data_IF_944252487625
#
_entry.id   IF_944252487625
#
_cell.length_a   1.000
_cell.length_b   1.000
_cell.length_c   1.000
_cell.angle_alpha   90.00
_cell.angle_beta   90.00
_cell.angle_gamma   90.00
#
_symmetry.space_group_name_H-M   'P 1'
#
loop_
_entity.id
_entity.type
_entity.pdbx_description
1 polymer ?
#
# COMPACT_ATOMS: atom_id res chain seq x y z
N UNK A 1 10.83 -32.95 59.75
CA UNK A 1 9.87 -32.53 58.58
C UNK A 1 10.15 -31.21 57.84
N UNK A 2 10.18 -31.82 56.37
CA UNK A 2 10.56 -30.72 55.00
C UNK A 2 9.19 -29.63 54.79
N UNK A 3 9.83 -28.39 55.06
CA UNK A 3 8.58 -27.50 54.41
C UNK A 3 9.26 -27.11 52.97
N UNK A 4 8.86 -27.61 52.06
CA UNK A 4 9.01 -27.13 50.69
C UNK A 4 8.59 -25.85 50.37
N UNK A 5 9.27 -24.68 50.01
CA UNK A 5 8.87 -23.90 49.48
C UNK A 5 8.34 -23.32 47.89
N UNK A 6 7.55 -24.04 47.27
CA UNK A 6 7.59 -23.72 45.74
C UNK A 6 7.00 -22.46 45.62
N UNK A 7 8.35 -21.67 45.08
CA UNK A 7 8.68 -20.00 43.88
C UNK A 7 7.62 -20.68 42.78
N UNK A 8 6.75 -20.59 42.32
CA UNK A 8 6.01 -20.57 41.45
C UNK A 8 6.35 -19.62 40.61
N UNK A 9 7.26 -19.64 39.51
CA UNK A 9 7.92 -19.06 38.89
C UNK A 9 7.00 -18.77 37.47
N UNK A 10 5.79 -17.97 37.60
CA UNK A 10 5.03 -17.51 36.95
C UNK A 10 5.50 -16.77 35.44
N UNK A 11 6.19 -17.45 34.18
CA UNK A 11 6.75 -17.00 33.23
C UNK A 11 5.82 -16.56 32.45
N UNK A 12 5.67 -15.28 32.50
CA UNK A 12 4.59 -14.34 31.53
C UNK A 12 5.30 -14.43 30.17
N UNK A 13 5.02 -15.56 29.45
CA UNK A 13 5.10 -15.55 27.75
C UNK A 13 4.36 -14.26 27.49
N UNK A 14 5.14 -12.90 27.25
CA UNK A 14 4.63 -11.90 26.79
C UNK A 14 5.07 -12.23 25.17
N UNK A 15 3.71 -12.98 24.47
CA UNK A 15 4.31 -13.53 23.09
C UNK A 15 3.91 -11.99 22.48
N UNK A 16 5.44 -11.46 22.62
CA UNK A 16 5.60 -10.16 21.55
C UNK A 16 5.23 -10.76 19.94
N UNK A 17 4.27 -9.97 19.46
CA UNK A 17 3.45 -9.93 18.18
C UNK A 17 5.17 -9.92 17.28
N UNK A 18 5.90 -10.98 16.63
CA UNK A 18 7.09 -10.93 15.74
C UNK A 18 6.29 -10.01 14.69
N UNK A 19 6.32 -8.54 15.01
CA UNK A 19 6.09 -8.02 13.55
C UNK A 19 7.22 -8.55 12.42
N UNK A 20 6.60 -8.67 11.17
CA UNK A 20 7.65 -9.49 9.84
C UNK A 20 8.55 -8.58 10.13
N UNK A 21 9.82 -9.57 10.01
CA UNK A 21 11.23 -8.72 9.71
C UNK A 21 11.10 -7.23 8.86
N UNK A 22 11.78 -6.63 9.14
CA UNK A 22 11.71 -5.57 7.65
C UNK A 22 11.42 -6.25 6.39
N UNK A 23 10.62 -5.96 5.68
CA UNK A 23 10.55 -6.50 4.14
C UNK A 23 9.59 -5.51 3.63
N UNK A 24 9.39 -5.33 2.38
CA UNK A 24 8.46 -4.90 1.50
C UNK A 24 7.12 -5.27 1.86
N UNK A 25 6.96 -5.65 2.77
CA UNK A 25 5.39 -6.19 2.91
C UNK A 25 4.55 -5.16 3.45
N UNK A 26 3.07 -4.79 2.81
CA UNK A 26 2.35 -4.43 3.24
C UNK A 26 1.88 -4.90 5.04
N UNK A 27 1.24 -3.90 5.56
CA UNK A 27 0.86 -4.17 6.96
C UNK A 27 -0.51 -4.66 7.09
N UNK A 28 -1.11 -5.33 5.74
CA UNK A 28 -2.33 -5.94 5.32
C UNK A 28 -1.99 -7.45 5.27
N UNK A 29 -0.86 -7.93 5.20
CA UNK A 29 -0.48 -9.33 5.24
C UNK A 29 0.20 -9.75 4.08
N UNK A 30 0.86 -9.05 3.06
CA UNK A 30 0.84 -9.39 1.42
C UNK A 30 2.37 -9.06 1.20
N UNK A 31 2.99 -9.55 1.05
CA UNK A 31 4.43 -9.25 0.09
C UNK A 31 4.30 -8.57 -0.78
N UNK A 32 5.16 -7.65 -1.39
CA UNK A 32 5.07 -6.88 -2.85
C UNK A 32 6.24 -7.92 -3.75
N UNK A 33 5.11 -8.60 -5.05
CA UNK A 33 5.95 -9.28 -6.02
C UNK A 33 5.02 -10.86 -5.66
N UNK A 34 4.45 -10.84 -4.60
CA UNK A 34 3.59 -12.37 -4.59
C UNK A 34 3.01 -12.87 -5.73
N UNK A 35 2.22 -13.86 -6.62
CA UNK A 35 1.21 -14.11 -7.39
C UNK A 35 0.40 -13.86 -7.34
N UNK A 36 -0.48 -14.37 -8.01
CA UNK A 36 -2.39 -13.92 -7.53
C UNK A 36 -2.47 -15.24 -6.78
N UNK A 37 -1.80 -16.31 -7.19
CA UNK A 37 -1.86 -17.81 -6.72
C UNK A 37 -1.46 -17.90 -5.19
N UNK A 38 -0.78 -17.49 -5.15
CA UNK A 38 -0.24 -17.28 -3.64
C UNK A 38 -0.74 -16.57 -2.61
N UNK A 39 -1.35 -15.09 -3.43
CA UNK A 39 -1.80 -14.27 -2.44
C UNK A 39 -3.51 -14.64 -2.23
N UNK A 40 -4.10 -16.04 -3.29
CA UNK A 40 -5.63 -16.50 -3.22
C UNK A 40 -5.09 -17.14 -2.03
N UNK A 41 -4.12 -18.76 -1.91
CA UNK A 41 -4.09 -19.75 -0.95
C UNK A 41 -4.13 -18.99 0.75
N UNK A 42 -3.13 -17.81 0.55
CA UNK A 42 -3.04 -17.10 1.75
C UNK A 42 -4.67 -16.64 2.61
N UNK A 43 -5.45 -15.87 1.47
CA UNK A 43 -6.48 -15.37 1.98
C UNK A 43 -7.58 -16.76 2.03
N UNK A 44 -7.93 -17.83 1.54
CA UNK A 44 -8.27 -19.19 2.01
C UNK A 44 -8.03 -19.59 2.74
N UNK A 45 -6.93 -19.92 3.17
CA UNK A 45 -6.27 -20.30 4.55
C UNK A 45 -6.37 -19.27 5.78
N UNK A 46 -6.97 -18.63 5.41
CA UNK A 46 -7.32 -17.39 6.35
C UNK A 46 -8.92 -17.78 6.84
N UNK A 47 -9.94 -18.10 5.85
CA UNK A 47 -11.10 -18.13 5.60
C UNK A 47 -11.93 -17.09 5.35
N UNK A 48 -11.38 -16.17 4.39
CA UNK A 48 -11.84 -15.31 3.63
C UNK A 48 -12.66 -15.28 2.64
N UNK A 49 -13.53 -14.75 1.99
CA UNK A 49 -14.46 -14.97 1.04
C UNK A 49 -14.04 -14.11 0.10
N UNK A 50 -13.68 -14.39 -0.92
CA UNK A 50 -13.25 -13.66 -2.66
C UNK A 50 -15.09 -13.29 -2.82
N UNK A 51 -14.93 -12.00 -3.20
CA UNK A 51 -15.77 -10.68 -3.10
C UNK A 51 -15.96 -10.36 -4.91
N UNK A 52 -14.55 -10.04 -5.47
CA UNK A 52 -14.35 -10.16 -6.98
C UNK A 52 -13.01 -10.19 -7.25
N UNK A 53 -13.07 -10.67 -8.75
CA UNK A 53 -11.64 -10.67 -9.36
C UNK A 53 -12.27 -10.39 -10.68
N UNK A 54 -11.18 -8.98 -10.42
CA UNK A 54 -11.51 -8.61 -11.99
C UNK A 54 -10.43 -8.30 -12.67
N UNK A 55 -10.43 -8.02 -14.45
CA UNK A 55 -9.21 -7.35 -14.86
C UNK A 55 -9.98 -6.20 -15.79
N UNK A 56 -9.20 -5.22 -15.57
CA UNK A 56 -9.06 -3.89 -16.55
C UNK A 56 -8.82 -4.07 -17.69
N UNK A 57 -8.83 -3.03 -18.50
CA UNK A 57 -8.79 -2.90 -20.01
C UNK A 57 -6.96 -2.59 -19.83
N UNK A 58 -6.25 -2.04 -18.64
CA UNK A 58 -4.86 -1.95 -18.43
C UNK A 58 -3.93 -3.70 -17.91
N UNK A 59 -5.10 -4.48 -17.91
CA UNK A 59 -4.53 -5.83 -17.65
C UNK A 59 -3.87 -6.12 -16.30
N UNK A 60 -4.48 -5.08 -15.43
CA UNK A 60 -4.34 -5.30 -14.26
C UNK A 60 -6.11 -6.04 -13.16
N UNK A 61 -5.73 -7.13 -12.53
CA UNK A 61 -6.28 -8.03 -11.68
C UNK A 61 -6.51 -7.63 -10.41
N UNK A 62 -7.70 -7.33 -10.16
CA UNK A 62 -8.07 -6.88 -9.02
C UNK A 62 -9.09 -8.00 -8.08
N UNK A 63 -8.06 -8.31 -7.12
CA UNK A 63 -8.97 -9.25 -6.29
C UNK A 63 -9.32 -8.71 -5.05
N UNK A 64 -11.12 -8.57 -4.81
CA UNK A 64 -11.58 -8.03 -3.46
C UNK A 64 -11.63 -9.43 -2.56
N UNK A 65 -11.74 -9.28 -1.15
CA UNK A 65 -12.29 -9.88 -0.11
C UNK A 65 -13.17 -9.23 0.98
N UNK A 66 -13.55 -9.98 1.85
CA UNK A 66 -14.37 -9.29 3.29
C UNK A 66 -13.01 -9.60 4.05
N UNK A 67 -13.17 -8.37 4.89
CA UNK A 67 -12.08 -8.18 6.66
C UNK A 67 -10.69 -8.01 5.61
N UNK A 68 -9.75 -8.46 6.73
CA UNK A 68 -8.47 -8.71 6.72
C UNK A 68 -7.83 -9.66 6.76
N UNK A 69 -6.92 -10.42 6.13
CA UNK A 69 -6.01 -11.52 6.54
C UNK A 69 -5.08 -11.25 8.14
N UNK A 70 -4.51 -10.30 8.58
CA UNK A 70 -4.33 -9.90 9.52
C UNK A 70 -5.06 -9.92 10.93
N UNK A 71 -4.47 -9.37 11.83
CA UNK A 71 -5.16 -8.13 13.06
C UNK A 71 -4.70 -6.68 12.89
N UNK A 72 -5.34 -6.28 12.67
CA UNK A 72 -5.13 -4.89 12.93
C UNK A 72 -5.65 -4.15 14.39
N UNK A 73 -4.91 -3.16 15.05
CA UNK A 73 -5.11 -2.69 15.97
C UNK A 73 -6.51 -1.52 15.46
N UNK A 74 -7.97 -1.98 14.95
CA UNK A 74 -8.87 -1.26 14.96
C UNK A 74 -10.33 -1.77 15.38
N UNK A 75 -10.72 -0.61 15.63
CA UNK A 75 -12.41 -1.19 16.11
C UNK A 75 -13.44 -0.96 14.86
N UNK A 76 -13.85 -2.34 14.17
CA UNK A 76 -14.25 -2.51 13.05
C UNK A 76 -15.66 -2.86 13.13
N UNK A 77 -16.00 -2.86 14.46
CA UNK A 77 -17.73 -2.79 14.63
C UNK A 77 -18.38 -2.12 13.81
N UNK A 78 -19.31 -2.26 13.19
CA UNK A 78 -20.19 -1.39 12.61
C UNK A 78 -19.73 -0.64 11.36
N UNK A 79 -18.25 -1.14 10.42
CA UNK A 79 -17.73 -1.12 9.61
C UNK A 79 -17.56 -2.21 8.61
N UNK A 80 -18.54 -1.62 7.43
CA UNK A 80 -17.65 -2.69 6.07
C UNK A 80 -16.30 -2.45 5.62
N UNK A 81 -15.86 -3.92 6.04
CA UNK A 81 -14.55 -3.73 5.57
C UNK A 81 -14.04 -4.96 4.48
N UNK A 82 -13.67 -4.19 3.78
CA UNK A 82 -12.93 -5.02 2.09
C UNK A 82 -11.53 -5.10 2.51
N UNK A 83 -10.66 -5.66 1.96
CA UNK A 83 -9.14 -5.57 1.16
C UNK A 83 -9.14 -5.70 -0.05
N UNK A 84 -8.61 -5.00 -0.86
CA UNK A 84 -8.44 -5.23 -2.35
C UNK A 84 -6.83 -5.41 -2.65
N UNK A 85 -6.56 -6.51 -3.47
CA UNK A 85 -5.17 -6.75 -4.14
C UNK A 85 -5.16 -6.76 -5.34
N UNK A 86 -4.64 -5.79 -6.12
CA UNK A 86 -4.24 -5.20 -7.21
C UNK A 86 -2.63 -5.99 -8.04
N UNK A 87 -3.11 -6.70 -9.15
CA UNK A 87 -1.83 -7.70 -9.67
C UNK A 87 -0.87 -7.15 -11.75
N UNK A 88 -0.17 -6.83 -11.19
CA UNK A 88 0.28 -6.46 -12.74
C UNK A 88 1.61 -7.42 -12.58
N UNK A 89 1.05 -8.71 -14.03
CA UNK A 89 1.87 -8.77 -14.60
C UNK A 89 2.13 -10.26 -13.85
N UNK A 90 1.02 -10.88 -13.29
CA UNK A 90 0.83 -11.78 -12.05
C UNK A 90 1.94 -11.53 -10.54
N UNK A 91 1.89 -10.22 -10.16
CA UNK A 91 2.74 -9.63 -9.54
C UNK A 91 1.96 -8.58 -8.70
N UNK A 92 2.16 -9.05 -7.46
CA UNK A 92 1.39 -7.86 -6.15
C UNK A 92 1.76 -6.50 -6.46
N UNK A 93 0.91 -5.71 -7.36
CA UNK A 93 1.48 -4.16 -7.06
C UNK A 93 0.62 -3.31 -6.30
N UNK A 94 -0.05 -3.63 -5.76
CA UNK A 94 -0.30 -2.68 -4.64
C UNK A 94 -1.82 -3.82 -3.77
N UNK A 95 -1.70 -3.20 -2.43
CA UNK A 95 -2.83 -4.27 -1.43
C UNK A 95 -3.92 -2.68 -0.89
N UNK A 96 -4.91 -2.81 -0.75
CA UNK A 96 -5.69 -1.52 0.20
C UNK A 96 -6.46 -2.17 1.14
N UNK A 97 -7.02 -1.37 2.14
CA UNK A 97 -7.81 -1.78 2.60
C UNK A 97 -8.71 -0.60 2.92
N UNK A 98 -10.30 -0.94 2.40
CA UNK A 98 -11.22 0.13 2.41
C UNK A 98 -12.09 -0.26 3.70
N UNK A 99 -12.30 0.32 4.58
CA UNK A 99 -13.20 1.04 5.65
C UNK A 99 -14.46 1.59 5.44
N UNK A 100 -15.75 1.30 5.40
CA UNK A 100 -17.00 2.17 5.16
C UNK A 100 -17.95 2.29 6.73
N UNK A 101 -17.22 2.88 7.43
CA UNK A 101 -18.72 2.84 8.80
C UNK A 101 -19.84 3.08 8.60
N UNK A 102 -20.23 3.17 9.22
CA UNK A 102 -22.08 3.31 8.54
C UNK A 102 -22.28 4.91 9.96
N UNK A 103 -21.61 5.35 10.56
CA UNK A 103 -21.16 6.23 11.36
C UNK A 103 -20.67 7.29 10.83
N UNK A 104 -20.80 8.55 10.89
CA UNK A 104 -19.13 10.18 10.61
C UNK A 104 -18.51 9.75 12.10
N UNK A 105 -19.25 9.82 13.47
CA UNK A 105 -18.39 9.50 14.14
C UNK A 105 -17.48 8.62 14.59
N UNK A 106 -17.76 7.19 13.78
CA UNK A 106 -16.72 6.02 13.38
C UNK A 106 -15.47 6.23 12.31
N UNK A 107 -15.84 6.98 11.99
CA UNK A 107 -14.83 7.58 10.91
C UNK A 107 -13.90 8.32 11.39
N UNK A 108 -13.69 9.42 12.24
CA UNK A 108 -12.75 9.69 13.00
C UNK A 108 -12.05 9.41 13.92
N UNK A 109 -12.80 8.52 14.48
CA UNK A 109 -11.91 7.33 15.44
C UNK A 109 -11.59 6.80 14.63
N UNK A 110 -11.89 5.98 13.34
CA UNK A 110 -11.28 5.04 12.70
C UNK A 110 -9.70 5.82 12.01
N UNK A 111 -10.54 6.52 11.44
CA UNK A 111 -8.82 7.51 10.82
C UNK A 111 -7.89 8.01 11.89
N UNK A 112 -8.15 8.50 13.14
CA UNK A 112 -7.48 8.45 14.21
C UNK A 112 -6.46 7.09 14.54
N UNK A 113 -7.07 6.32 14.53
CA UNK A 113 -6.44 4.75 14.76
C UNK A 113 -5.23 4.19 14.40
N UNK A 114 -5.63 4.28 12.58
CA UNK A 114 -4.92 4.53 11.37
C UNK A 114 -4.30 5.23 11.38
N UNK A 115 -4.14 6.33 11.53
CA UNK A 115 -3.00 7.61 11.55
C UNK A 115 -1.76 7.19 12.34
N UNK A 116 -2.84 6.66 13.95
CA UNK A 116 -1.94 6.20 15.43
C UNK A 116 -0.94 5.20 14.58
N UNK A 117 -1.69 4.16 14.24
CA UNK A 117 -0.95 2.92 13.38
C UNK A 117 0.00 3.17 12.87
N UNK A 118 0.31 3.94 11.60
CA UNK A 118 0.74 4.02 10.61
C UNK A 118 2.12 4.71 10.53
N UNK A 119 1.50 6.00 11.94
CA UNK A 119 2.52 6.70 12.20
C UNK A 119 3.81 5.80 13.38
N UNK A 120 3.43 4.91 14.18
CA UNK A 120 4.11 4.39 14.91
C UNK A 120 4.74 3.17 14.02
N UNK A 121 3.90 3.05 12.91
CA UNK A 121 5.11 1.89 12.32
C UNK A 121 5.91 2.56 11.12
N UNK A 122 5.70 3.89 10.58
CA UNK A 122 6.34 4.28 9.45
C UNK A 122 6.89 5.46 9.91
N UNK A 123 7.02 6.48 11.24
CA UNK A 123 7.00 7.69 11.70
C UNK A 123 5.97 8.89 10.76
N UNK A 124 5.86 10.18 11.08
CA UNK A 124 5.40 11.41 10.53
C UNK A 124 5.16 10.97 8.94
N UNK A 125 4.32 11.22 8.51
CA UNK A 125 3.42 11.41 6.86
C UNK A 125 4.78 12.29 6.47
N UNK A 126 5.05 11.80 5.30
CA UNK A 126 5.86 13.22 4.29
C UNK A 126 5.08 14.07 3.29
N UNK A 127 3.70 14.28 3.66
CA UNK A 127 3.04 15.39 2.87
C UNK A 127 1.48 14.44 3.59
N UNK A 128 0.67 16.29 3.38
CA UNK A 128 -1.03 15.69 3.23
C UNK A 128 -1.16 16.82 2.67
N UNK A 129 -2.51 16.11 1.84
CA UNK A 129 -3.25 17.16 0.92
C UNK A 129 -4.65 16.64 1.19
N UNK A 130 -5.27 18.02 0.76
CA UNK A 130 -6.57 17.92 0.55
C UNK A 130 -7.19 18.63 -0.61
N UNK A 131 -8.11 17.63 -1.21
CA UNK A 131 -8.24 17.98 -2.48
C UNK A 131 -9.73 18.11 -1.94
N UNK A 132 -10.76 19.08 -2.71
CA UNK A 132 -11.89 18.90 -2.10
C UNK A 132 -12.80 18.66 -0.79
N UNK A 133 -13.18 17.93 -0.70
CA UNK A 133 -13.44 17.47 1.41
C UNK A 133 -12.37 15.84 1.37
N UNK A 134 -11.70 15.63 0.82
CA UNK A 134 -10.66 14.21 0.79
C UNK A 134 -9.27 14.90 1.38
N UNK A 135 -9.46 14.41 2.41
CA UNK A 135 -8.08 14.52 3.14
C UNK A 135 -7.11 13.24 3.01
N UNK A 136 -5.98 13.42 2.49
CA UNK A 136 -4.56 12.02 2.22
C UNK A 136 -3.71 12.37 2.90
N UNK A 137 -3.15 11.43 3.79
CA UNK A 137 -1.78 11.37 3.84
C UNK A 137 -0.90 10.11 3.35
N UNK A 138 0.69 10.92 2.87
CA UNK A 138 1.67 9.90 2.17
C UNK A 138 2.84 9.81 2.87
N UNK A 139 2.70 8.20 3.67
CA UNK A 139 4.26 8.11 3.92
C UNK A 139 4.98 7.37 2.14
N UNK A 140 6.40 7.61 2.34
CA UNK A 140 7.54 6.77 1.47
C UNK A 140 7.90 6.20 2.48
N UNK A 141 8.26 5.01 2.23
CA UNK A 141 8.51 3.73 2.90
C UNK A 141 9.36 2.83 2.20
N UNK A 142 10.93 3.18 1.90
CA UNK A 142 11.88 2.67 0.78
C UNK A 142 11.07 2.09 -0.29
N UNK A 143 10.26 1.12 -0.95
CA UNK A 143 10.04 1.04 -2.15
C UNK A 143 8.44 1.46 -2.47
N UNK A 144 7.98 1.65 -1.14
CA UNK A 144 6.72 1.51 -0.78
C UNK A 144 6.21 2.83 -0.66
N UNK A 145 5.04 3.04 -1.30
CA UNK A 145 4.59 4.07 -0.64
C UNK A 145 2.88 3.79 -0.06
N UNK A 146 3.02 4.37 1.08
CA UNK A 146 1.80 4.31 1.87
C UNK A 146 0.27 5.29 1.63
N UNK A 147 -0.64 5.48 1.20
CA UNK A 147 -1.37 6.44 1.48
C UNK A 147 -2.69 6.21 2.26
N UNK A 148 -3.21 7.40 3.40
CA UNK A 148 -4.28 6.96 4.01
C UNK A 148 -4.87 8.66 3.65
N UNK A 149 -6.55 7.86 2.92
CA UNK A 149 -7.11 8.86 2.86
C UNK A 149 -8.44 8.91 2.90
N UNK A 150 -9.31 9.78 3.78
CA UNK A 150 -10.52 10.31 3.82
C UNK A 150 -10.88 10.79 3.63
N UNK A 151 -12.59 10.55 3.14
CA UNK A 151 -13.94 11.14 1.97
C UNK A 151 -14.92 11.16 3.37
N UNK A 152 -14.92 12.54 4.23
CA UNK A 152 -16.21 12.39 5.14
C UNK A 152 -17.84 12.59 4.43
N UNK A 153 -17.45 12.73 3.02
CA UNK A 153 -19.19 12.95 2.05
C UNK A 153 -19.06 11.37 1.83
N UNK A 154 -18.38 10.40 2.01
CA UNK A 154 -18.98 9.11 1.53
C UNK A 154 -18.99 7.97 3.04
N UNK A 155 -19.12 8.90 3.93
CA UNK A 155 -18.10 8.04 5.40
C UNK A 155 -17.19 6.55 4.79
N UNK A 156 -16.14 7.36 4.20
CA UNK A 156 -14.62 6.46 3.41
C UNK A 156 -13.83 6.59 3.75
N UNK A 157 -13.10 5.78 4.38
CA UNK A 157 -11.50 5.60 4.97
C UNK A 157 -10.99 4.69 3.63
N UNK A 158 -9.73 4.70 3.70
CA UNK A 158 -9.03 3.66 2.76
C UNK A 158 -7.73 4.05 3.39
N UNK A 159 -6.33 2.98 3.06
CA UNK A 159 -5.33 2.84 2.87
C UNK A 159 -5.04 2.25 2.08
N UNK A 160 -3.94 2.81 0.98
CA UNK A 160 -3.53 1.93 -0.22
C UNK A 160 -1.77 1.95 -0.06
N UNK A 161 -1.59 0.55 0.18
CA UNK A 161 -0.16 0.48 -0.09
C UNK A 161 0.50 0.17 -1.51
N UNK A 162 1.29 1.01 -2.76
CA UNK A 162 1.81 1.15 -3.33
C UNK A 162 3.40 0.12 -3.51
N UNK A 163 3.49 -0.77 -4.64
CA UNK A 163 4.78 -1.21 -4.82
C UNK A 163 5.28 0.00 -5.69
N UNK A 164 6.20 0.66 -5.53
CA UNK A 164 7.13 1.81 -6.72
C UNK A 164 7.21 1.25 -7.59
N UNK A 165 8.50 0.16 -8.01
CA UNK A 165 9.49 0.05 -8.98
C UNK A 165 8.21 -0.91 -10.17
N UNK A 166 7.28 -1.87 -9.41
CA UNK A 166 6.27 -2.30 -10.43
C UNK A 166 5.23 -1.11 -10.74
N UNK A 167 4.62 -0.38 -9.94
CA UNK A 167 4.42 0.55 -10.36
C UNK A 167 4.96 2.04 -11.70
N UNK A 168 6.12 1.48 -11.28
CA UNK A 168 6.67 2.93 -12.39
C UNK A 168 6.69 2.01 -13.65
N UNK A 169 7.52 0.78 -13.83
CA UNK A 169 7.41 -0.08 -15.24
C UNK A 169 6.09 -0.38 -15.97
N UNK A 170 4.87 -0.74 -15.08
CA UNK A 170 3.71 -0.48 -15.42
C UNK A 170 3.54 1.12 -16.15
N UNK A 171 3.50 1.97 -15.63
CA UNK A 171 3.44 3.33 -15.84
C UNK A 171 4.14 3.69 -17.61
N UNK A 172 5.40 3.43 -17.24
CA UNK A 172 6.33 3.31 -18.38
C UNK A 172 6.19 2.70 -19.72
N UNK A 173 5.34 1.54 -19.36
CA UNK A 173 4.95 0.41 -20.31
C UNK A 173 3.67 1.36 -21.38
N UNK A 174 2.68 1.91 -19.85
CA UNK A 174 1.41 2.66 -20.77
C UNK A 174 1.87 3.77 -21.65
N UNK A 175 3.12 4.37 -21.52
CA UNK A 175 3.40 5.53 -21.87
C UNK A 175 3.88 4.91 -23.22
N UNK A 176 4.97 4.09 -23.25
CA UNK A 176 5.63 3.53 -24.50
C UNK A 176 3.77 2.79 -25.34
N UNK A 177 3.18 3.15 -24.75
CA UNK A 177 1.85 2.37 -25.88
C UNK A 177 0.73 3.24 -26.36
N UNK A 178 1.15 4.91 -25.04
CA UNK A 178 0.36 5.67 -26.26
C UNK A 178 1.04 6.10 -26.94
N UNK A 179 2.27 6.09 -27.01
CA UNK A 179 3.33 6.37 -28.02
C UNK A 179 2.78 6.21 -29.23
N UNK A 180 3.07 4.43 -29.49
CA UNK A 180 3.04 3.81 -30.51
C UNK A 180 1.55 3.75 -31.58
N UNK A 181 0.63 4.56 -30.78
CA UNK A 181 -0.74 5.01 -30.56
C UNK A 181 -0.50 6.41 -31.75
N UNK A 182 -0.21 7.06 -31.42
CA UNK A 182 0.34 8.28 -31.80
C UNK A 182 1.00 8.44 -33.51
N UNK A 183 0.18 9.00 -34.35
CA UNK A 183 1.99 9.17 -35.38
C UNK A 183 3.05 10.18 -34.68
N UNK A 184 4.19 9.85 -34.84
CA UNK A 184 5.19 10.57 -34.17
C UNK A 184 5.21 11.96 -35.03
N UNK A 185 5.38 13.08 -33.74
CA UNK A 185 5.54 14.37 -34.08
C UNK A 185 7.21 14.46 -34.07
N UNK A 186 8.11 15.17 -35.32
CA UNK A 186 9.10 15.01 -35.24
C UNK A 186 9.78 15.63 -33.79
N UNK A 187 8.85 16.93 -33.77
CA UNK A 187 9.45 17.85 -32.64
C UNK A 187 9.50 16.89 -31.14
N UNK A 188 8.43 16.00 -30.74
CA UNK A 188 8.77 15.12 -29.87
C UNK A 188 10.15 14.66 -29.31
N UNK A 189 10.51 13.98 -30.32
CA UNK A 189 11.50 12.95 -30.67
C UNK A 189 12.83 14.34 -29.94
N UNK A 190 12.95 15.07 -30.50
CA UNK A 190 13.88 16.04 -30.50
C UNK A 190 14.17 16.74 -29.11
N UNK A 191 12.96 16.63 -28.13
CA UNK A 191 13.08 16.69 -26.72
C UNK A 191 13.78 15.64 -26.06
N UNK A 192 13.54 14.34 -26.48
CA UNK A 192 13.88 12.87 -25.77
C UNK A 192 15.63 12.70 -26.23
N UNK A 193 16.09 12.56 -27.43
CA UNK A 193 17.29 13.09 -27.94
C UNK A 193 18.67 14.15 -27.00
N UNK A 194 17.78 15.41 -26.51
CA UNK A 194 18.08 16.46 -26.05
C UNK A 194 18.40 16.20 -24.54
N UNK A 195 19.77 15.68 -24.19
CA UNK A 195 20.39 15.52 -23.13
C UNK A 195 21.02 16.54 -22.38
N UNK A 196 19.87 17.53 -21.79
CA UNK A 196 19.92 18.92 -21.03
C UNK A 196 20.51 18.94 -19.66
N UNK A 197 21.17 17.04 -19.00
CA UNK A 197 21.65 17.24 -17.79
C UNK A 197 23.12 16.92 -17.64
N UNK A 198 23.69 17.51 -18.92
CA UNK A 198 25.66 17.11 -18.69
C UNK A 198 25.68 18.45 -18.61
N UNK A 199 26.47 19.30 -17.36
CA UNK A 199 26.77 20.58 -17.60
C UNK A 199 28.32 20.19 -17.83
N UNK A 200 28.45 21.08 -19.58
CA UNK A 200 29.36 21.01 -19.77
C UNK A 200 30.46 22.25 -19.42
N UNK A 201 31.24 21.32 -19.00
CA UNK A 201 32.96 22.09 -18.60
C UNK A 201 33.64 22.74 -19.78
N UNK A 202 33.50 23.69 -20.17
CA UNK A 202 34.37 24.47 -20.82
C UNK A 202 35.46 24.44 -20.28
N UNK A 203 36.45 23.06 -21.38
CA UNK A 203 37.90 23.11 -20.90
C UNK A 203 38.32 24.71 -22.38
N UNK A 204 38.47 25.34 -21.82
CA UNK A 204 39.22 26.22 -22.32
C UNK A 204 40.63 26.27 -22.52
N UNK A 205 40.71 25.85 -23.62
CA UNK A 205 41.96 25.99 -24.44
C UNK A 205 42.87 27.30 -24.42
N UNK A 206 43.72 27.54 -23.66
CA UNK A 206 44.23 28.92 -24.17
C UNK A 206 45.33 28.95 -24.65
N UNK A 207 45.74 29.40 -25.59
CA UNK A 207 47.13 29.17 -26.64
C UNK A 207 48.20 29.19 -25.75
#
# INVERSE_FOLDING_TARGET
>A
MKLASIFFLSLLFIAGSAYPKEGTDSALGFGFGISKKEALEIIRSRGKRILEDTVDSKRIRTVVFDSTVVDLPLDTLDTEVKTSLEFYRDKLLSSSLLLKPKDPMKQEELESQLSEFLTARYGEPVNREEVLNITAWTWHVDKVRVILSSDPGKNLLKVKYIYEPLNQARREEELKQRQRGKPSDPAREMFIEGNYSAPYYLKENRQ
#
